data_IF_598982514100
#
_entry.id   IF_598982514100
#
_cell.length_a   1.000
_cell.length_b   1.000
_cell.length_c   1.000
_cell.angle_alpha   90.00
_cell.angle_beta   90.00
_cell.angle_gamma   90.00
#
_symmetry.space_group_name_H-M   'P 1'
#
loop_
_entity.id
_entity.type
_entity.pdbx_description
1 polymer ?
#
# COMPACT_ATOMS: atom_id res chain seq x y z
N UNK A 1 5.07 -15.06 -13.01
CA UNK A 1 4.32 -13.67 -13.25
C UNK A 1 3.64 -14.06 -12.04
N UNK A 2 2.54 -14.69 -12.57
CA UNK A 2 1.07 -14.45 -11.14
C UNK A 2 1.81 -14.33 -9.41
N UNK A 3 2.68 -15.85 -9.27
CA UNK A 3 3.31 -15.75 -8.25
C UNK A 3 3.90 -14.40 -7.59
N UNK A 4 4.97 -13.59 -8.54
CA UNK A 4 5.38 -12.33 -7.99
C UNK A 4 4.24 -11.28 -8.04
N UNK A 5 3.61 -11.10 -8.52
CA UNK A 5 2.27 -10.36 -8.11
C UNK A 5 1.56 -10.59 -7.02
N UNK A 6 1.52 -11.88 -6.95
CA UNK A 6 0.91 -11.76 -5.43
C UNK A 6 1.62 -11.40 -4.02
N UNK A 7 2.93 -11.89 -4.33
CA UNK A 7 3.88 -11.46 -3.64
C UNK A 7 4.09 -10.16 -3.21
N UNK A 8 3.75 -8.98 -4.64
CA UNK A 8 3.74 -7.49 -4.25
C UNK A 8 2.58 -7.63 -3.12
N UNK A 9 1.37 -8.04 -3.61
CA UNK A 9 0.44 -7.59 -3.15
C UNK A 9 0.50 -8.16 -1.45
N UNK A 10 0.68 -9.30 -1.19
CA UNK A 10 0.94 -9.52 0.03
C UNK A 10 1.87 -8.35 1.44
N UNK A 11 2.61 -7.67 0.53
CA UNK A 11 3.69 -6.68 1.07
C UNK A 11 2.89 -5.99 0.96
N UNK A 12 2.42 -5.26 0.25
CA UNK A 12 1.17 -3.89 0.51
C UNK A 12 0.09 -4.08 1.22
N UNK A 13 -0.52 -5.35 1.39
CA UNK A 13 -1.54 -5.75 2.49
C UNK A 13 -0.87 -5.16 4.37
N UNK A 14 0.13 -6.33 4.12
CA UNK A 14 1.05 -6.14 5.17
C UNK A 14 1.89 -4.57 5.85
N UNK A 15 1.79 -3.56 4.69
CA UNK A 15 2.12 -2.00 4.66
C UNK A 15 1.35 -1.46 5.23
N UNK A 16 -0.12 -1.64 4.78
CA UNK A 16 -1.59 -1.35 5.04
C UNK A 16 -1.38 -1.74 6.28
N UNK A 17 -1.57 -2.48 6.92
CA UNK A 17 -1.96 -3.15 8.24
C UNK A 17 -1.26 -2.81 8.94
N UNK A 18 0.32 -2.51 8.80
CA UNK A 18 1.26 -1.93 9.79
C UNK A 18 0.92 -0.42 10.09
N UNK A 19 0.48 0.38 9.17
CA UNK A 19 0.31 1.63 8.92
C UNK A 19 -1.52 1.96 9.77
N UNK A 20 -1.92 1.09 9.47
CA UNK A 20 -3.22 0.72 10.10
C UNK A 20 -2.82 1.06 11.89
N UNK A 21 -2.50 0.12 12.13
CA UNK A 21 -1.43 -0.50 13.61
C UNK A 21 -0.65 0.92 14.43
N UNK A 22 0.12 1.41 13.51
CA UNK A 22 0.61 2.67 14.18
C UNK A 22 -0.32 3.91 14.11
N UNK A 23 -1.84 3.94 13.48
CA UNK A 23 -2.90 5.09 13.96
C UNK A 23 -3.30 5.06 15.50
N UNK A 24 -2.87 3.47 15.89
CA UNK A 24 -3.05 3.36 17.06
C UNK A 24 -2.29 3.49 18.29
N UNK A 25 -0.92 3.10 18.01
CA UNK A 25 0.17 3.20 18.82
C UNK A 25 0.81 4.84 18.89
N UNK A 26 1.01 5.73 17.81
CA UNK A 26 1.85 6.69 18.03
C UNK A 26 1.86 8.01 18.54
N UNK A 27 0.79 8.28 19.59
CA UNK A 27 0.25 9.04 19.99
C UNK A 27 -0.13 10.35 18.66
N UNK A 28 -0.43 10.14 17.59
CA UNK A 28 -0.23 11.32 16.64
C UNK A 28 -1.75 12.17 17.26
N UNK A 29 -1.85 13.12 16.75
CA UNK A 29 -2.54 14.31 16.78
C UNK A 29 -3.83 13.86 15.66
N UNK A 30 -4.82 14.55 15.47
CA UNK A 30 -5.60 13.81 14.27
C UNK A 30 -5.22 14.24 12.89
N UNK A 31 -4.70 15.46 13.26
CA UNK A 31 -4.24 15.63 11.36
C UNK A 31 -2.87 14.64 11.11
N UNK A 32 -2.42 14.46 11.95
CA UNK A 32 -0.95 13.00 11.23
C UNK A 32 -2.03 11.44 11.29
N UNK A 33 -3.23 11.31 12.54
CA UNK A 33 -3.62 10.75 11.53
C UNK A 33 -4.36 10.29 10.23
N UNK A 34 -4.51 11.49 10.00
CA UNK A 34 -5.60 11.79 8.50
C UNK A 34 -4.42 11.63 7.15
N UNK A 35 -2.87 11.75 7.79
CA UNK A 35 -2.44 11.71 6.82
C UNK A 35 -1.83 11.05 6.54
N UNK A 36 -1.78 9.52 7.72
CA UNK A 36 -1.52 7.99 7.78
C UNK A 36 -2.56 7.61 6.67
N UNK A 37 -3.38 7.94 7.02
CA UNK A 37 -4.64 6.60 6.51
C UNK A 37 -5.03 7.28 4.73
N UNK A 38 -4.64 8.13 4.30
CA UNK A 38 -4.39 8.22 2.28
C UNK A 38 -3.86 6.94 1.84
N UNK A 39 -2.37 6.92 3.08
CA UNK A 39 -1.69 5.71 2.70
C UNK A 39 -2.29 4.24 2.42
N UNK A 40 -2.99 4.34 3.36
CA UNK A 40 -3.80 2.84 3.52
C UNK A 40 -4.61 2.74 2.72
N UNK A 41 -5.09 3.32 2.43
CA UNK A 41 -6.57 3.06 1.41
C UNK A 41 -5.99 3.15 0.09
N UNK A 42 -4.48 3.84 -0.53
CA UNK A 42 -3.85 3.49 -1.68
C UNK A 42 -3.09 2.54 -1.82
N UNK A 43 -3.05 2.07 -0.55
CA UNK A 43 -2.60 0.35 -0.53
C UNK A 43 -3.23 -1.02 -0.87
N UNK A 44 -4.26 -0.68 -0.04
CA UNK A 44 -5.84 -1.24 -0.21
C UNK A 44 -6.40 -1.46 -1.53
N UNK A 45 -6.14 -0.22 -1.90
CA UNK A 45 -6.58 -0.08 -3.78
C UNK A 45 -5.69 -1.03 -4.50
N UNK A 46 -4.41 -0.84 -4.44
CA UNK A 46 -3.30 -1.22 -5.36
C UNK A 46 -3.54 -2.86 -4.98
N UNK A 47 -3.68 -3.37 -4.26
CA UNK A 47 -4.10 -4.65 -4.00
C UNK A 47 -5.45 -5.35 -4.53
N UNK A 48 -6.17 -4.41 -4.48
CA UNK A 48 -7.46 -4.86 -4.62
C UNK A 48 -7.36 -4.63 -6.80
N UNK A 49 -7.06 -3.53 -6.85
CA UNK A 49 -6.39 -3.28 -8.22
C UNK A 49 -5.89 -4.51 -9.15
N UNK A 50 -4.30 -4.50 -8.42
CA UNK A 50 -4.26 -6.02 -8.82
C UNK A 50 -4.82 -7.25 -8.72
N UNK A 51 -5.16 -7.49 -8.03
CA UNK A 51 -6.59 -9.18 -8.06
C UNK A 51 -7.12 -8.70 -9.23
N UNK A 52 -7.95 -7.96 -9.50
CA UNK A 52 -8.69 -7.65 -10.24
C UNK A 52 -8.44 -7.52 -11.87
N UNK A 53 -7.22 -6.83 -11.98
CA UNK A 53 -6.58 -7.33 -13.12
C UNK A 53 -5.53 -8.38 -13.40
N UNK A 54 -5.05 -9.42 -12.79
CA UNK A 54 -4.73 -10.96 -12.51
C UNK A 54 -6.17 -11.51 -13.40
N UNK A 55 -7.45 -11.34 -12.19
CA UNK A 55 -8.96 -11.81 -12.83
C UNK A 55 -9.15 -11.72 -14.45
N UNK A 56 -8.75 -10.39 -14.34
CA UNK A 56 -9.16 -10.22 -16.39
C UNK A 56 -7.93 -10.43 -17.21
N UNK A 57 -6.98 -11.00 -16.92
CA UNK A 57 -5.57 -11.79 -17.94
C UNK A 57 -4.30 -10.28 -18.21
N UNK A 58 -4.63 -9.34 -17.45
CA UNK A 58 -3.77 -8.29 -17.65
C UNK A 58 -2.79 -8.31 -16.87
N UNK A 59 -1.76 -9.54 -17.02
CA UNK A 59 -0.60 -9.77 -15.87
C UNK A 59 0.24 -8.55 -15.75
N UNK A 60 0.59 -7.98 -16.89
CA UNK A 60 1.55 -6.56 -16.66
C UNK A 60 1.19 -5.55 -15.86
N UNK A 61 -0.20 -5.02 -16.32
CA UNK A 61 -0.90 -4.29 -15.59
C UNK A 61 -0.93 -3.87 -13.74
N UNK A 62 -1.17 -5.85 -13.94
CA UNK A 62 -1.58 -6.05 -12.25
C UNK A 62 -0.06 -5.91 -11.29
N UNK A 63 0.99 -6.35 -12.18
CA UNK A 63 2.65 -5.84 -11.57
C UNK A 63 3.03 -4.89 -11.26
N UNK A 64 2.29 -3.73 -12.55
CA UNK A 64 2.83 -2.68 -12.64
C UNK A 64 1.88 -1.58 -11.10
N UNK A 65 0.30 -2.29 -11.28
CA UNK A 65 -0.10 -1.70 -9.69
C UNK A 65 0.20 -1.96 -8.68
N UNK A 66 0.19 -3.29 -8.37
CA UNK A 66 1.08 -4.18 -7.28
C UNK A 66 2.21 -3.62 -7.22
N UNK A 67 3.53 -3.50 -7.95
CA UNK A 67 4.57 -2.64 -8.12
C UNK A 67 4.69 -0.86 -7.54
N UNK A 68 3.54 -0.48 -7.83
CA UNK A 68 3.44 0.80 -7.08
C UNK A 68 4.00 1.54 -5.70
N UNK A 69 3.74 0.18 -4.92
CA UNK A 69 4.10 1.00 -3.40
C UNK A 69 5.22 1.42 -3.17
N UNK A 70 7.03 1.27 -3.80
CA UNK A 70 7.80 2.07 -3.63
C UNK A 70 7.49 3.67 -3.33
N UNK A 71 6.04 4.31 -4.19
CA UNK A 71 5.96 5.51 -3.93
C UNK A 71 5.66 6.26 -2.67
N UNK A 72 4.56 5.27 -2.04
CA UNK A 72 3.77 5.24 -0.98
C UNK A 72 4.92 5.11 0.40
N UNK A 73 5.94 4.27 -0.07
CA UNK A 73 7.24 3.99 0.83
C UNK A 73 8.35 4.99 0.89
N UNK A 74 8.54 5.60 -0.34
CA UNK A 74 8.97 7.07 -0.40
C UNK A 74 8.39 7.44 0.29
N UNK A 75 6.97 8.08 0.10
CA UNK A 75 5.85 9.25 0.79
C UNK A 75 6.37 9.33 2.45
N UNK A 76 6.02 7.97 3.02
CA UNK A 76 6.23 7.46 4.14
C UNK A 76 7.79 7.65 4.81
N UNK A 77 8.34 7.56 4.40
CA UNK A 77 9.91 7.88 4.76
C UNK A 77 9.66 9.21 4.95
N UNK A 78 9.46 10.15 3.76
CA UNK A 78 9.16 11.74 3.54
C UNK A 78 9.05 12.33 4.94
N UNK A 79 7.54 11.86 5.30
CA UNK A 79 7.03 12.44 6.44
C UNK A 79 7.74 11.97 7.53
N UNK A 80 8.64 10.75 7.42
CA UNK A 80 9.15 11.05 8.44
C UNK A 80 10.51 11.11 9.30
N UNK A 81 11.13 11.44 8.46
CA UNK A 81 12.55 13.15 8.52
C UNK A 81 11.58 13.96 8.70
N UNK A 82 10.81 14.79 8.28
CA UNK A 82 9.95 16.14 8.55
C UNK A 82 9.50 16.27 9.56
#
# INVERSE_FOLDING_TARGET
>A
MKTIIYGCMLIDAAAALFLFFSLFSSGQDSAGKGMVFLPILALIACVAGAYFLIGAGHTGWALTVSGFPVIIIAYLAFISFT
#
